data_IF_850472610548
#
_entry.id   IF_850472610548
#
_cell.length_a   1.000
_cell.length_b   1.000
_cell.length_c   1.000
_cell.angle_alpha   90.00
_cell.angle_beta   90.00
_cell.angle_gamma   90.00
#
_symmetry.space_group_name_H-M   'P 1'
#
loop_
_entity.id
_entity.type
_entity.pdbx_description
1 polymer ?
#
# COMPACT_ATOMS: atom_id res chain seq x y z
N UNK A 1 -9.43 -5.79 9.68
CA UNK A 1 -10.82 -5.28 9.49
C UNK A 1 -11.99 -6.34 8.25
N UNK A 2 -13.15 -6.28 9.16
CA UNK A 2 -13.65 -6.99 8.28
C UNK A 2 -13.95 -5.46 6.91
N UNK A 3 -14.29 -6.26 5.56
CA UNK A 3 -14.12 -4.97 4.27
C UNK A 3 -15.33 -3.98 4.74
N UNK A 4 -16.14 -4.01 5.34
CA UNK A 4 -17.12 -3.08 5.60
C UNK A 4 -16.33 -2.10 6.12
N UNK A 5 -15.91 -1.94 7.48
CA UNK A 5 -15.17 -1.79 8.52
C UNK A 5 -13.70 -0.31 7.40
N UNK A 6 -13.36 -1.60 6.72
CA UNK A 6 -11.87 -1.72 6.12
C UNK A 6 -12.09 0.12 5.33
N UNK A 7 -13.32 -0.53 4.80
CA UNK A 7 -13.42 0.88 3.81
C UNK A 7 -14.06 2.15 3.91
N UNK A 8 -14.93 2.10 5.41
CA UNK A 8 -15.24 3.48 6.22
C UNK A 8 -14.25 4.19 6.89
N UNK A 9 -13.38 3.28 7.15
CA UNK A 9 -12.15 3.77 7.55
C UNK A 9 -11.29 4.59 6.18
N UNK A 10 -10.79 3.98 4.95
CA UNK A 10 -10.45 4.58 3.98
C UNK A 10 -11.01 6.12 3.49
N UNK A 11 -12.58 5.57 3.80
CA UNK A 11 -13.33 7.29 3.35
C UNK A 11 -13.20 8.16 4.38
N UNK A 12 -12.68 7.68 5.71
CA UNK A 12 -12.70 8.92 6.56
C UNK A 12 -10.94 9.50 6.50
N UNK A 13 -10.04 8.11 6.59
CA UNK A 13 -9.16 9.24 5.85
C UNK A 13 -8.61 10.10 4.75
N UNK A 14 -9.63 9.47 3.50
CA UNK A 14 -9.65 10.71 2.03
C UNK A 14 -10.45 11.97 2.96
N UNK A 15 -11.57 12.06 3.73
CA UNK A 15 -12.55 13.21 4.22
C UNK A 15 -11.18 13.75 5.03
N UNK A 16 -10.43 13.32 6.11
CA UNK A 16 -9.39 13.93 6.88
C UNK A 16 -8.58 14.55 6.18
N UNK A 17 -7.95 13.69 5.37
CA UNK A 17 -7.06 14.69 4.45
C UNK A 17 -7.38 15.89 3.79
N UNK A 18 -8.86 15.82 3.20
CA UNK A 18 -9.33 17.10 2.12
C UNK A 18 -9.92 17.87 3.16
N UNK A 19 -10.15 17.83 3.75
CA UNK A 19 -10.74 18.78 5.16
C UNK A 19 -10.07 19.84 6.00
N UNK A 20 -8.94 19.02 6.46
CA UNK A 20 -7.39 19.24 7.20
C UNK A 20 -6.73 19.85 6.31
N UNK A 21 -6.12 19.71 5.06
CA UNK A 21 -5.62 19.78 4.01
C UNK A 21 -3.98 19.72 4.66
N UNK A 22 -4.07 18.41 4.82
CA UNK A 22 -2.88 17.20 5.70
C UNK A 22 -2.30 16.28 5.31
N UNK A 23 -1.37 16.10 5.38
CA UNK A 23 -0.24 14.68 4.93
C UNK A 23 -0.48 13.79 5.83
N UNK A 24 -0.94 12.50 5.07
CA UNK A 24 -1.50 11.48 5.67
C UNK A 24 -0.63 10.18 5.79
N UNK A 25 -0.20 9.65 6.71
CA UNK A 25 0.96 8.54 6.46
C UNK A 25 0.29 7.31 7.04
N UNK A 26 -0.31 6.42 6.42
CA UNK A 26 -0.37 5.28 6.80
C UNK A 26 0.33 3.79 6.73
N UNK A 27 0.42 3.06 7.62
CA UNK A 27 1.10 1.82 7.09
C UNK A 27 0.52 0.51 7.81
N UNK A 28 -0.27 -0.16 6.66
CA UNK A 28 -1.23 -1.25 6.35
C UNK A 28 -0.57 -2.47 5.35
N UNK A 29 -1.10 -3.28 5.57
CA UNK A 29 -0.29 -4.43 4.50
C UNK A 29 -1.75 -5.04 3.95
N UNK A 30 -2.84 -4.06 4.04
CA UNK A 30 -3.77 -4.42 2.92
C UNK A 30 -4.03 -3.90 1.77
N UNK A 31 -3.85 -4.19 1.21
CA UNK A 31 -4.35 -4.09 -0.68
C UNK A 31 -5.26 -3.25 -1.01
N UNK A 32 -6.36 -3.69 -0.53
CA UNK A 32 -7.79 -2.74 -1.14
C UNK A 32 -7.42 -1.35 -0.93
N UNK A 33 -7.18 -1.01 0.60
CA UNK A 33 -7.19 0.00 0.76
C UNK A 33 -5.53 1.09 0.69
N UNK A 34 -4.70 0.26 0.19
CA UNK A 34 -3.52 0.93 -0.16
C UNK A 34 -3.81 1.52 -1.70
N UNK A 35 -4.11 0.74 -2.65
CA UNK A 35 -5.14 0.93 -3.56
C UNK A 35 -5.91 2.06 -3.56
N UNK A 36 -6.90 2.09 -2.65
CA UNK A 36 -7.64 3.31 -2.59
C UNK A 36 -7.23 4.42 -1.70
N UNK A 37 -6.84 4.97 -1.29
CA UNK A 37 -5.81 5.88 -0.28
C UNK A 37 -4.71 6.34 -0.81
N UNK A 38 -3.81 5.98 -1.12
CA UNK A 38 -2.23 5.84 -1.19
C UNK A 38 -2.15 6.62 -2.62
N UNK A 39 -1.85 7.85 -2.24
CA UNK A 39 -0.93 8.42 -3.64
C UNK A 39 0.46 7.72 -4.02
N UNK A 40 1.05 7.83 -3.06
CA UNK A 40 2.33 6.94 -3.03
C UNK A 40 2.57 5.86 -2.11
N UNK A 41 3.34 4.74 -2.06
CA UNK A 41 3.51 3.35 -1.72
C UNK A 41 4.66 3.37 -1.38
N UNK A 42 4.87 3.10 0.11
CA UNK A 42 6.81 2.99 0.00
C UNK A 42 6.82 1.45 0.78
N UNK A 43 7.68 0.48 -0.30
CA UNK A 43 7.98 -0.79 0.25
C UNK A 43 9.31 -0.80 1.47
N UNK A 44 8.84 -1.85 2.60
CA UNK A 44 9.68 -1.95 3.58
C UNK A 44 10.02 -3.67 3.57
N UNK A 45 11.39 -3.66 3.20
CA UNK A 45 11.79 -5.42 3.22
C UNK A 45 12.24 -5.44 4.50
N UNK A 46 11.94 -6.96 5.08
CA UNK A 46 11.94 -7.14 6.16
C UNK A 46 13.58 -7.98 6.50
N UNK A 47 14.08 -8.26 5.77
CA UNK A 47 15.48 -9.05 5.25
C UNK A 47 16.75 -7.22 5.09
N UNK A 48 16.46 -6.80 4.36
CA UNK A 48 16.99 -5.61 3.99
C UNK A 48 17.51 -4.47 4.92
N UNK A 49 16.45 -5.00 5.86
CA UNK A 49 15.88 -3.39 6.60
C UNK A 49 15.64 -2.14 6.20
N UNK A 50 15.28 -2.01 4.69
CA UNK A 50 15.32 -0.60 4.17
C UNK A 50 13.99 -0.58 3.01
N UNK A 51 13.78 0.27 2.39
CA UNK A 51 12.87 0.60 1.19
C UNK A 51 13.83 0.20 0.06
N UNK A 52 12.50 -0.54 -0.84
CA UNK A 52 13.04 -1.66 -1.70
C UNK A 52 12.06 -0.71 -2.95
N UNK A 53 11.03 -0.13 -2.94
CA UNK A 53 9.91 0.58 -3.80
C UNK A 53 9.14 1.55 -3.72
N UNK A 54 9.15 2.75 -4.15
CA UNK A 54 8.55 3.63 -3.83
C UNK A 54 8.04 4.88 -5.22
N UNK A 55 6.45 4.62 -4.79
CA UNK A 55 5.68 5.25 -5.99
C UNK A 55 4.11 5.02 -6.12
N UNK A 56 4.30 5.49 -7.10
CA UNK A 56 1.91 5.30 -6.94
C UNK A 56 1.68 3.75 -6.78
N UNK A 57 1.37 3.18 -6.45
CA UNK A 57 0.74 1.43 -6.12
C UNK A 57 0.46 1.05 -7.45
N UNK A 58 -0.34 1.45 -8.26
CA UNK A 58 -0.81 0.94 -9.42
C UNK A 58 0.75 0.95 -10.58
N UNK A 59 1.11 2.14 -10.68
CA UNK A 59 2.56 2.10 -11.25
C UNK A 59 3.71 0.66 -10.59
N UNK A 60 4.22 0.58 -9.40
CA UNK A 60 4.65 -0.16 -8.81
C UNK A 60 3.93 -1.78 -9.03
N UNK A 61 2.68 -1.87 -9.15
CA UNK A 61 2.20 -3.34 -9.62
C UNK A 61 2.42 -3.42 -11.10
N UNK A 62 2.59 -2.35 -12.11
CA UNK A 62 2.39 -2.94 -13.11
C UNK A 62 4.23 -2.99 -14.16
N UNK A 63 5.11 -2.42 -13.03
CA UNK A 63 6.40 -2.23 -13.28
C UNK A 63 7.43 -2.42 -11.83
N UNK A 64 6.97 -3.41 -11.28
CA UNK A 64 7.24 -3.70 -10.17
C UNK A 64 9.33 -3.55 -10.18
N UNK A 65 10.05 -3.09 -9.03
CA UNK A 65 11.40 -3.18 -9.14
C UNK A 65 11.84 -4.28 -8.97
N UNK A 66 11.34 -5.32 -8.24
CA UNK A 66 11.63 -6.42 -7.56
C UNK A 66 10.62 -7.69 -7.52
N UNK A 67 11.09 -8.57 -7.43
CA UNK A 67 9.75 -10.18 -7.27
C UNK A 67 9.18 -9.77 -5.87
N UNK A 68 9.53 -9.23 -4.83
CA UNK A 68 8.96 -9.37 -3.55
C UNK A 68 7.80 -8.29 -3.84
N UNK A 69 8.29 -7.05 -4.11
CA UNK A 69 7.16 -5.93 -4.19
C UNK A 69 5.74 -6.28 -5.60
N UNK A 70 6.72 -7.39 -6.59
CA UNK A 70 5.22 -7.48 -7.30
C UNK A 70 4.30 -8.61 -6.27
N UNK A 71 4.86 -9.75 -5.50
CA UNK A 71 4.24 -10.48 -5.51
C UNK A 71 3.34 -10.65 -3.65
N UNK A 72 3.64 -9.28 -3.17
CA UNK A 72 3.17 -8.62 -2.41
C UNK A 72 1.77 -7.58 -2.95
N UNK A 73 2.13 -7.08 -4.00
CA UNK A 73 0.84 -5.95 -5.14
C UNK A 73 -0.05 -6.81 -5.49
N UNK A 74 0.30 -7.82 -5.84
CA UNK A 74 -0.54 -9.31 -6.34
C UNK A 74 -1.15 -10.27 -5.69
N UNK A 75 -1.01 -10.21 -3.93
CA UNK A 75 -1.30 -11.26 -3.51
C UNK A 75 -0.74 -12.64 -4.05
N UNK A 76 0.42 -12.90 -4.45
CA UNK A 76 0.72 -13.93 -5.13
C UNK A 76 1.38 -14.52 -4.35
N UNK A 77 1.24 -16.31 -3.97
CA UNK A 77 2.30 -16.67 -3.11
C UNK A 77 3.62 -16.39 -3.03
N UNK A 78 4.09 -16.45 -1.95
CA UNK A 78 5.88 -16.75 -2.12
C UNK A 78 6.12 -18.03 -3.30
N UNK A 79 6.24 -17.73 -4.18
CA UNK A 79 7.08 -19.04 -5.03
C UNK A 79 8.36 -19.33 -3.87
N UNK A 80 8.14 -20.60 -2.89
CA UNK A 80 8.51 -20.95 -2.24
C UNK A 80 10.17 -21.02 -2.90
N UNK A 81 11.15 -21.01 -1.75
CA UNK A 81 12.66 -20.85 -1.55
C UNK A 81 12.47 -22.88 -0.79
#
# INVERSE_FOLDING_TARGET
LDPISARRLDDLILQLRDSLDTTIVVVSHDLESIFTIADRALYLNIETKTMTALGPPKALRRNPPNQRVYQFLTRSPDAEQ
#
